data_IF_942440986053
#
_entry.id   IF_942440986053
#
_cell.length_a   1.000
_cell.length_b   1.000
_cell.length_c   1.000
_cell.angle_alpha   90.00
_cell.angle_beta   90.00
_cell.angle_gamma   90.00
#
_symmetry.space_group_name_H-M   'P 1'
#
loop_
_entity.id
_entity.type
_entity.pdbx_description
1 polymer ?
#
# COMPACT_ATOMS: atom_id res chain seq x y z
N UNK A 1 -9.99 18.01 -1.80
CA UNK A 1 -9.97 16.18 -2.07
C UNK A 1 -8.72 15.37 -1.58
N UNK A 2 -9.75 14.65 -0.02
CA UNK A 2 -8.69 13.90 0.70
C UNK A 2 -7.56 13.20 0.15
N UNK A 3 -6.15 12.30 0.80
CA UNK A 3 -5.69 12.13 0.29
C UNK A 3 -5.54 10.52 1.23
N UNK A 4 -5.28 9.81 0.70
CA UNK A 4 -4.66 8.32 1.66
C UNK A 4 -3.73 7.40 1.46
N UNK A 5 -2.71 7.67 1.25
CA UNK A 5 -1.81 6.67 1.21
C UNK A 5 -1.96 5.09 2.06
N UNK A 6 -1.21 4.13 0.93
CA UNK A 6 -1.64 2.95 1.85
C UNK A 6 -0.42 1.84 1.08
N UNK A 7 -0.15 1.07 2.01
CA UNK A 7 0.74 -0.17 1.54
C UNK A 7 0.15 -1.23 2.21
N UNK A 8 0.82 -2.74 1.29
CA UNK A 8 0.56 -3.97 1.61
C UNK A 8 1.53 -4.72 2.00
N UNK A 9 2.22 -5.59 3.29
CA UNK A 9 3.05 -6.76 3.28
C UNK A 9 2.19 -8.09 2.79
N UNK A 10 2.89 -8.98 2.37
CA UNK A 10 1.95 -10.08 1.68
C UNK A 10 2.98 -11.04 1.98
N UNK A 11 2.55 -12.25 1.79
CA UNK A 11 2.82 -13.87 1.97
C UNK A 11 4.42 -14.04 0.89
N UNK A 12 4.36 -13.41 -0.26
CA UNK A 12 4.85 -13.79 -1.06
C UNK A 12 4.75 -12.82 -2.55
N UNK A 13 5.16 -13.78 -3.69
CA UNK A 13 4.73 -13.55 -4.88
C UNK A 13 4.96 -15.10 -5.65
N UNK A 14 4.12 -15.14 -7.28
CA UNK A 14 2.85 -13.81 -7.53
C UNK A 14 1.35 -14.50 -7.06
N UNK A 15 1.02 -15.50 -6.20
CA UNK A 15 0.07 -15.67 -5.52
C UNK A 15 0.17 -15.96 -4.08
N UNK A 16 -0.50 -14.45 -3.14
CA UNK A 16 0.08 -14.44 -1.51
C UNK A 16 -1.19 -13.60 -1.31
N UNK A 17 -0.79 -13.83 0.25
CA UNK A 17 -2.16 -12.83 0.81
C UNK A 17 -1.72 -11.82 1.93
N UNK A 18 -2.48 -11.09 2.06
CA UNK A 18 -1.86 -10.04 2.65
C UNK A 18 -1.80 -10.50 4.02
N UNK A 19 -0.72 -9.67 4.88
CA UNK A 19 -0.23 -10.28 5.76
C UNK A 19 -0.52 -9.00 7.08
N UNK A 20 -0.12 -7.29 6.06
CA UNK A 20 -0.12 -6.06 6.74
C UNK A 20 -0.94 -5.27 5.64
N UNK A 21 -1.80 -4.46 6.21
CA UNK A 21 -2.38 -3.46 5.68
C UNK A 21 -2.23 -2.24 6.50
N UNK A 22 -1.83 -1.48 5.53
CA UNK A 22 -1.40 -0.02 6.58
C UNK A 22 -1.82 1.04 5.75
N UNK A 23 -2.31 1.95 6.19
CA UNK A 23 -3.32 3.31 5.78
C UNK A 23 -3.04 4.87 6.17
N UNK A 24 -2.50 5.77 5.87
CA UNK A 24 -1.69 7.20 6.14
C UNK A 24 -2.94 8.37 5.61
N UNK A 25 -3.20 8.84 6.31
CA UNK A 25 -4.35 10.41 6.06
C UNK A 25 -3.65 11.43 6.95
N UNK A 26 -3.11 12.40 6.66
CA UNK A 26 -2.77 13.88 7.67
C UNK A 26 -1.99 12.57 8.87
N UNK A 27 -2.62 12.88 10.25
CA UNK A 27 -2.56 12.40 11.25
C UNK A 27 -3.09 11.21 11.72
N UNK A 28 -4.11 10.62 10.90
CA UNK A 28 -4.98 9.74 11.25
C UNK A 28 -3.87 8.48 10.33
N UNK A 29 -4.04 7.49 11.18
CA UNK A 29 -3.52 6.43 10.39
C UNK A 29 -4.12 5.12 10.49
N UNK A 30 -4.38 4.05 10.02
CA UNK A 30 -4.76 2.37 10.25
C UNK A 30 -3.15 1.26 10.27
N UNK A 31 -3.29 0.62 10.84
CA UNK A 31 -2.33 -0.13 10.77
C UNK A 31 -3.07 -1.67 11.71
N UNK A 32 -3.26 -2.94 10.07
CA UNK A 32 -3.68 -4.26 10.56
C UNK A 32 -3.03 -4.73 10.17
N UNK A 33 -3.04 -6.27 10.91
CA UNK A 33 -2.53 -7.20 10.85
C UNK A 33 -3.35 -8.41 10.32
N UNK A 34 -3.51 -9.40 9.52
CA UNK A 34 -3.85 -10.43 8.66
C UNK A 34 -3.13 -11.67 9.04
N UNK A 35 -4.23 -13.26 9.60
CA UNK A 35 -2.92 -14.27 9.91
C UNK A 35 -3.30 -14.66 8.61
N UNK A 36 -2.25 -14.83 7.44
CA UNK A 36 -2.41 -15.74 6.42
C UNK A 36 -2.78 -17.53 6.77
N UNK A 37 -3.27 -18.13 5.78
CA UNK A 37 -3.01 -19.26 5.79
C UNK A 37 -2.56 -19.84 5.20
N UNK A 38 -1.59 -19.00 4.18
CA UNK A 38 -0.12 -19.74 3.81
C UNK A 38 1.12 -18.96 4.22
N UNK A 39 2.23 -20.15 4.64
CA UNK A 39 3.69 -19.72 5.34
C UNK A 39 3.52 -18.40 4.21
N UNK A 40 4.51 -17.90 4.89
CA UNK A 40 5.58 -16.57 4.30
C UNK A 40 6.56 -17.22 3.63
N UNK A 41 6.58 -16.89 2.48
CA UNK A 41 7.81 -17.34 1.14
C UNK A 41 9.18 -16.88 2.15
N UNK A 42 10.52 -17.50 1.87
CA UNK A 42 11.45 -16.89 2.44
C UNK A 42 12.11 -16.02 1.93
N UNK A 43 11.97 -15.74 0.83
CA UNK A 43 12.06 -14.50 0.04
C UNK A 43 11.35 -13.19 0.87
N UNK A 44 9.92 -13.25 0.78
CA UNK A 44 9.00 -12.20 1.76
C UNK A 44 9.79 -12.05 3.14
N UNK A 45 10.36 -12.99 3.82
CA UNK A 45 10.44 -13.20 5.59
C UNK A 45 11.36 -12.45 5.34
N UNK A 46 12.48 -12.58 4.46
CA UNK A 46 14.02 -11.90 4.69
C UNK A 46 13.56 -10.32 4.51
N UNK A 47 13.14 -9.81 3.96
CA UNK A 47 12.66 -8.29 3.75
C UNK A 47 11.80 -7.88 4.57
N UNK A 48 10.92 -8.95 5.07
CA UNK A 48 9.77 -7.78 5.64
C UNK A 48 10.17 -8.34 7.18
N UNK A 49 10.46 -9.13 7.54
CA UNK A 49 10.89 -9.77 8.93
C UNK A 49 9.34 -11.06 9.19
N UNK A 50 8.24 -11.25 8.45
CA UNK A 50 7.26 -11.74 8.77
C UNK A 50 7.47 -13.23 8.63
N UNK A 51 7.17 -13.68 9.62
CA UNK A 51 7.08 -15.36 10.00
C UNK A 51 5.51 -15.87 10.49
N UNK A 52 4.89 -17.00 9.98
CA UNK A 52 3.64 -17.94 10.64
C UNK A 52 4.37 -18.93 11.22
N UNK A 53 4.23 -19.52 12.19
CA UNK A 53 4.39 -20.73 13.07
C UNK A 53 2.99 -20.83 14.25
N UNK A 54 3.02 -22.44 14.31
CA UNK A 54 1.75 -22.55 14.88
C UNK A 54 0.62 -21.94 14.60
N UNK A 55 0.43 -21.76 13.44
CA UNK A 55 -0.99 -20.54 12.92
C UNK A 55 -0.93 -19.10 13.83
N UNK A 56 0.84 -18.40 14.43
CA UNK A 56 0.40 -17.48 14.82
C UNK A 56 1.67 -17.09 13.46
N UNK A 57 1.29 -14.97 13.39
CA UNK A 57 1.61 -14.40 13.05
C UNK A 57 3.05 -14.06 13.39
N UNK A 58 4.53 -13.77 12.75
CA UNK A 58 5.53 -13.47 13.78
C UNK A 58 6.08 -12.20 12.97
N UNK A 59 6.34 -10.88 13.86
CA UNK A 59 7.06 -9.77 13.24
C UNK A 59 8.72 -10.27 13.80
N UNK A 60 9.47 -10.09 13.11
CA UNK A 60 10.78 -10.66 13.84
C UNK A 60 11.04 -10.91 15.14
N UNK A 61 10.45 -12.20 15.25
CA UNK A 61 10.20 -13.32 16.11
C UNK A 61 8.77 -12.74 17.41
N UNK A 62 8.18 -11.03 17.50
CA UNK A 62 7.64 -10.79 18.28
C UNK A 62 6.34 -11.28 17.55
N UNK A 63 5.12 -12.14 18.46
CA UNK A 63 3.66 -12.58 18.37
C UNK A 63 3.02 -11.38 18.18
N UNK A 64 2.50 -11.14 16.70
CA UNK A 64 1.01 -9.93 16.63
C UNK A 64 -0.33 -10.41 16.97
N UNK A 65 -0.77 -9.43 17.13
CA UNK A 65 -2.32 -9.49 17.30
C UNK A 65 -2.84 -9.78 15.60
N UNK A 66 -3.71 -10.69 15.27
CA UNK A 66 -4.35 -10.71 14.17
C UNK A 66 -5.64 -10.66 14.01
N UNK A 67 -6.51 -9.99 12.89
CA UNK A 67 -7.39 -9.99 12.25
C UNK A 67 -7.94 -10.70 11.44
N UNK A 68 -9.46 -11.25 10.97
CA UNK A 68 -9.95 -11.86 10.00
C UNK A 68 -9.60 -10.83 8.56
N UNK A 69 -9.30 -11.17 7.91
CA UNK A 69 -9.15 -10.54 6.34
C UNK A 69 -10.13 -9.40 6.25
N UNK A 70 -11.52 -9.86 6.49
CA UNK A 70 -12.92 -9.63 6.63
C UNK A 70 -12.37 -8.23 7.48
N UNK A 71 -12.53 -8.36 8.57
CA UNK A 71 -12.61 -7.24 9.51
C UNK A 71 -11.32 -5.86 8.84
N UNK A 72 -10.32 -6.92 9.15
CA UNK A 72 -9.47 -5.83 7.64
C UNK A 72 -9.96 -4.95 7.23
N UNK A 73 -10.51 -5.51 5.92
CA UNK A 73 -11.19 -4.83 4.92
C UNK A 73 -12.45 -4.01 5.34
N UNK A 74 -13.11 -4.53 6.28
CA UNK A 74 -14.20 -3.33 6.38
C UNK A 74 -13.62 -1.99 7.02
N UNK A 75 -12.87 -2.46 8.02
CA UNK A 75 -12.35 -1.69 8.48
C UNK A 75 -11.11 -0.91 8.03
N UNK A 76 -10.70 -0.69 7.00
CA UNK A 76 -10.01 -0.02 5.84
C UNK A 76 -10.83 0.71 5.12
N UNK A 77 -12.09 0.20 4.64
CA UNK A 77 -13.91 1.14 3.72
C UNK A 77 -13.73 2.61 4.64
N UNK A 78 -13.97 1.61 5.98
CA UNK A 78 -14.61 2.55 6.97
C UNK A 78 -13.98 3.65 6.90
N UNK A 79 -12.46 3.60 7.14
CA UNK A 79 -11.40 4.61 7.22
C UNK A 79 -11.29 5.53 6.04
N UNK A 80 -11.65 4.91 4.81
CA UNK A 80 -11.86 5.62 3.46
C UNK A 80 -12.99 6.51 3.43
N UNK A 81 -14.07 5.85 3.85
CA UNK A 81 -15.44 6.35 4.02
C UNK A 81 -15.44 7.76 4.90
N UNK A 82 -14.80 7.86 6.13
CA UNK A 82 -15.00 8.78 6.99
C UNK A 82 -14.24 9.92 6.43
N UNK A 83 -13.08 9.72 5.50
CA UNK A 83 -12.51 10.99 4.40
C UNK A 83 -12.79 11.26 3.40
N UNK A 84 -14.15 11.23 3.34
CA UNK A 84 -15.42 11.60 1.96
C UNK A 84 -14.71 10.81 0.84
N UNK A 85 -14.58 10.22 0.48
CA UNK A 85 -14.20 9.21 -0.92
C UNK A 85 -12.68 9.52 -1.40
N UNK A 86 -11.91 9.30 -0.42
CA UNK A 86 -10.37 10.35 -0.88
C UNK A 86 -9.90 9.37 -1.82
N UNK A 87 -8.51 10.13 -2.53
CA UNK A 87 -7.68 9.39 -3.73
C UNK A 87 -6.97 8.17 -3.10
N UNK A 88 -6.87 7.55 -3.12
CA UNK A 88 -6.21 6.48 -3.07
C UNK A 88 -4.17 6.50 -3.31
N UNK A 89 -3.64 6.52 -2.96
CA UNK A 89 -1.80 6.82 -3.32
C UNK A 89 -1.36 5.73 -2.57
N UNK A 90 -0.27 4.97 -4.32
CA UNK A 90 0.62 3.96 -3.08
C UNK A 90 1.59 4.16 -4.05
N UNK A 91 2.31 3.53 -3.67
CA UNK A 91 4.02 3.30 -4.70
C UNK A 91 4.01 1.86 -5.41
N UNK A 92 3.99 1.96 -6.60
CA UNK A 92 4.30 0.66 -7.60
C UNK A 92 2.81 -0.10 -7.24
N UNK A 93 2.25 0.57 -6.96
CA UNK A 93 0.68 0.39 -6.06
C UNK A 93 -0.18 -0.85 -7.23
N UNK A 94 0.78 -1.03 -9.17
CA UNK A 94 0.23 -1.73 -9.52
C UNK A 94 0.62 -3.28 -9.15
N UNK A 95 1.47 -3.38 -8.41
CA UNK A 95 1.43 -4.58 -7.48
C UNK A 95 0.14 -5.37 -6.47
N UNK A 96 0.33 -4.14 -5.60
CA UNK A 96 -0.73 -4.22 -4.15
C UNK A 96 -2.39 -4.47 -4.32
N UNK A 97 -2.64 -3.47 -6.28
CA UNK A 97 -4.18 -3.60 -6.12
C UNK A 97 -4.65 -4.65 -6.59
N UNK A 98 -4.32 -5.72 -7.57
CA UNK A 98 -4.37 -6.92 -7.47
C UNK A 98 -4.44 -8.03 -6.25
N UNK A 99 -3.48 -8.01 -6.00
CA UNK A 99 -3.62 -8.06 -4.39
C UNK A 99 -4.98 -8.34 -3.43
N UNK A 100 -5.27 -6.59 -3.14
CA UNK A 100 -6.37 -6.01 -2.96
C UNK A 100 -7.34 -5.86 -3.20
N UNK A 101 -7.73 -6.25 -4.78
CA UNK A 101 -8.99 -6.80 -5.61
C UNK A 101 -9.07 -7.92 -4.84
N UNK A 102 -8.29 -8.88 -5.53
CA UNK A 102 -8.69 -10.55 -5.03
C UNK A 102 -9.05 -10.36 -3.66
N UNK A 103 -8.65 -9.88 -2.72
CA UNK A 103 -8.84 -10.27 -1.34
C UNK A 103 -10.27 -9.37 -0.77
N UNK A 104 -10.36 -8.71 -1.38
CA UNK A 104 -11.79 -8.02 -1.59
C UNK A 104 -12.93 -8.75 -2.14
N UNK A 105 -13.02 -9.26 -3.23
CA UNK A 105 -13.70 -10.04 -4.39
C UNK A 105 -14.22 -11.03 -2.85
N UNK A 106 -12.95 -11.75 -2.47
CA UNK A 106 -13.25 -13.14 -1.59
C UNK A 106 -14.45 -13.08 -0.58
N UNK A 107 -14.06 -11.43 0.15
CA UNK A 107 -14.79 -11.49 1.18
C UNK A 107 -16.32 -10.36 0.87
N UNK A 108 -16.44 -10.30 -0.61
CA UNK A 108 -17.39 -9.66 -0.99
C UNK A 108 -17.54 -8.32 -0.79
N UNK A 109 -16.54 -7.47 -1.03
CA UNK A 109 -16.30 -6.19 -0.26
C UNK A 109 -15.84 -5.49 -1.52
N UNK A 110 -15.94 -5.90 -2.48
CA UNK A 110 -15.24 -5.00 -3.54
C UNK A 110 -16.29 -4.05 -3.95
N UNK A 111 -17.68 -3.93 -4.25
CA UNK A 111 -18.41 -2.76 -4.58
C UNK A 111 -18.50 -1.72 -3.37
N UNK A 112 -17.98 -2.48 -1.85
CA UNK A 112 -18.36 -1.28 -1.31
C UNK A 112 -16.82 -0.10 -1.44
N UNK A 113 -15.98 -0.98 -1.59
CA UNK A 113 -14.82 -0.43 -1.25
C UNK A 113 -14.43 0.60 -2.76
N UNK A 114 -14.91 0.32 -4.13
CA UNK A 114 -15.37 0.76 -5.22
C UNK A 114 -16.11 2.43 -5.05
N UNK A 115 -17.24 2.06 -4.61
CA UNK A 115 -17.52 3.42 -3.45
C UNK A 115 -17.10 4.24 -2.52
N UNK A 116 -16.25 3.74 -1.90
CA UNK A 116 -15.65 4.44 -1.27
C UNK A 116 -13.95 5.18 -1.27
N UNK A 117 -13.59 5.08 -2.54
CA UNK A 117 -12.87 5.84 -3.31
C UNK A 117 -13.29 6.79 -4.43
N UNK A 118 -12.55 7.56 -4.81
CA UNK A 118 -12.42 8.47 -5.65
C UNK A 118 -11.81 8.17 -7.04
N UNK A 119 -10.95 7.07 -7.02
CA UNK A 119 -9.99 6.67 -7.84
C UNK A 119 -8.46 6.06 -7.44
N UNK A 120 -7.55 5.74 -7.49
CA UNK A 120 -6.35 5.86 -6.93
C UNK A 120 -4.98 6.21 -8.24
N UNK A 121 -3.74 6.42 -7.59
CA UNK A 121 -2.59 6.92 -8.48
C UNK A 121 -1.39 6.49 -7.75
N UNK A 122 -0.60 5.54 -8.91
CA UNK A 122 0.01 4.93 -8.59
C UNK A 122 2.14 6.10 -8.59
N UNK A 123 2.36 6.21 -7.43
CA UNK A 123 3.49 7.49 -7.58
C UNK A 123 4.86 7.05 -7.97
N UNK A 124 4.55 5.53 -8.54
CA UNK A 124 6.13 5.26 -9.25
C UNK A 124 6.02 5.86 -10.93
N UNK A 125 5.18 5.73 -11.72
CA UNK A 125 5.15 6.57 -12.99
C UNK A 125 5.15 7.51 -12.66
N UNK A 126 4.47 8.46 -11.81
CA UNK A 126 4.25 9.90 -11.32
C UNK A 126 5.76 10.76 -10.97
N UNK A 127 6.40 9.81 -9.85
CA UNK A 127 7.62 10.32 -9.66
C UNK A 127 8.75 10.24 -11.00
N UNK A 128 8.78 9.69 -11.84
CA UNK A 128 9.36 9.52 -12.83
C UNK A 128 9.60 10.32 -13.91
N UNK A 129 8.00 10.91 -14.30
CA UNK A 129 7.49 12.08 -14.83
C UNK A 129 8.21 13.10 -14.54
N UNK A 130 8.01 13.80 -12.70
CA UNK A 130 8.19 14.34 -12.47
C UNK A 130 9.44 15.02 -12.21
N UNK A 131 10.39 13.86 -11.78
CA UNK A 131 12.07 13.83 -12.06
C UNK A 131 12.77 13.39 -12.92
N UNK A 132 12.31 13.39 -14.35
CA UNK A 132 12.23 12.75 -15.15
C UNK A 132 14.05 13.77 -15.70
N UNK A 133 13.89 15.20 -15.63
CA UNK A 133 15.10 16.21 -15.77
C UNK A 133 16.30 15.61 -14.47
N UNK A 134 16.00 14.73 -13.58
CA UNK A 134 17.01 14.58 -12.68
C UNK A 134 18.11 13.37 -12.53
N UNK A 135 18.71 13.41 -12.66
CA UNK A 135 19.95 11.98 -13.04
C UNK A 135 19.61 10.86 -11.64
N UNK A 136 18.53 10.48 -11.41
CA UNK A 136 18.31 9.52 -10.22
C UNK A 136 17.88 7.97 -10.76
N UNK A 137 19.47 7.51 -9.85
CA UNK A 137 19.73 5.83 -10.10
C UNK A 137 18.52 4.77 -10.13
N UNK A 138 17.71 5.42 -9.61
CA UNK A 138 16.52 4.19 -9.18
C UNK A 138 15.23 5.08 -8.72
N UNK A 139 14.15 4.76 -8.99
CA UNK A 139 12.54 5.47 -8.03
C UNK A 139 11.77 4.61 -7.24
N UNK A 140 12.84 3.52 -7.06
CA UNK A 140 12.20 2.67 -5.43
C UNK A 140 12.09 3.80 -4.30
N UNK A 141 10.81 3.59 -3.99
CA UNK A 141 10.39 4.59 -2.65
C UNK A 141 11.95 5.02 -1.42
N UNK A 142 12.23 3.92 -1.00
CA UNK A 142 13.71 4.30 -0.24
C UNK A 142 14.88 4.93 -0.51
N UNK A 143 14.75 4.53 -1.74
CA UNK A 143 15.72 5.85 -2.72
C UNK A 143 15.15 6.63 -2.70
N UNK A 144 14.16 7.34 -3.19
CA UNK A 144 13.66 8.41 -3.53
C UNK A 144 13.73 9.23 -2.29
N UNK A 145 12.98 8.69 -0.99
CA UNK A 145 13.12 8.82 0.40
C UNK A 145 14.46 9.52 0.97
N UNK A 146 14.84 9.01 0.94
CA UNK A 146 16.75 8.67 0.83
C UNK A 146 17.68 10.06 0.34
N UNK A 147 17.10 10.02 -1.51
CA UNK A 147 17.97 11.22 -2.37
C UNK A 147 17.27 12.67 -2.36
N UNK A 148 15.73 12.58 -1.92
CA UNK A 148 15.30 13.67 -2.10
C UNK A 148 15.27 14.20 -0.67
N UNK A 149 14.50 13.63 0.54
CA UNK A 149 14.65 13.65 1.98
C UNK A 149 15.94 14.00 2.77
N UNK A 150 16.55 13.26 2.55
CA UNK A 150 17.91 13.09 3.30
C UNK A 150 17.59 12.06 4.66
N UNK A 151 16.47 11.15 4.17
CA UNK A 151 16.00 10.08 5.26
C UNK A 151 15.96 8.80 4.79
N UNK A 152 16.07 8.11 6.47
CA UNK A 152 16.41 6.73 6.25
C UNK A 152 15.14 6.11 7.27
N UNK A 153 14.43 4.97 5.96
CA UNK A 153 13.12 4.82 8.10
C UNK A 153 13.29 3.11 7.29
N UNK A 154 12.66 2.96 7.83
CA UNK A 154 12.19 0.80 8.38
C UNK A 154 11.52 0.83 6.65
N UNK A 155 12.04 0.26 5.29
CA UNK A 155 11.08 -0.14 4.44
C UNK A 155 11.01 -1.47 5.04
N UNK A 156 10.05 -1.86 4.33
CA UNK A 156 9.34 -3.18 4.54
C UNK A 156 8.30 -3.50 5.80
N UNK A 157 8.17 -2.28 6.02
CA UNK A 157 7.04 -2.00 7.59
C UNK A 157 5.95 -1.01 6.56
N UNK A 158 4.82 -2.36 6.28
CA UNK A 158 3.15 -1.05 5.64
C UNK A 158 3.20 0.32 6.13
N UNK A 159 3.33 0.76 7.58
CA UNK A 159 3.10 1.72 8.32
C UNK A 159 4.08 2.57 8.46
N UNK A 160 5.32 2.37 7.99
CA UNK A 160 6.29 2.94 7.91
C UNK A 160 6.85 3.56 6.31
N UNK A 161 6.43 2.34 5.26
CA UNK A 161 6.61 2.73 3.91
C UNK A 161 5.18 4.05 3.87
N UNK A 162 3.98 3.80 4.01
CA UNK A 162 3.06 5.21 3.76
C UNK A 162 3.31 5.98 4.12
N UNK A 163 4.26 6.69 5.81
CA UNK A 163 4.60 7.47 6.34
C UNK A 163 5.55 8.43 5.70
N UNK A 164 6.54 7.15 5.02
CA UNK A 164 7.46 7.82 4.11
C UNK A 164 6.80 8.33 2.55
N UNK A 165 6.19 7.30 2.46
CA UNK A 165 5.76 8.16 0.96
C UNK A 165 4.53 9.04 1.27
N UNK A 166 3.92 9.63 2.15
CA UNK A 166 3.22 10.60 2.19
C UNK A 166 4.16 12.13 2.23
N UNK A 167 5.16 11.75 3.41
CA UNK A 167 5.88 12.77 3.35
C UNK A 167 6.71 13.10 1.78
N UNK A 168 7.09 11.69 1.56
CA UNK A 168 7.86 12.36 -0.35
C UNK A 168 6.52 13.15 -1.19
N UNK A 169 5.51 12.55 -1.22
CA UNK A 169 4.13 13.29 -2.23
C UNK A 169 4.27 14.37 -1.56
N UNK A 170 4.09 14.81 -0.22
CA UNK A 170 4.22 16.55 -0.02
C UNK A 170 5.41 17.13 -0.34
N UNK A 171 6.62 16.68 -0.44
CA UNK A 171 7.46 16.84 -1.18
C UNK A 171 7.78 17.03 -2.60
N UNK A 172 7.05 16.29 -3.66
CA UNK A 172 7.08 15.99 -5.02
C UNK A 172 5.83 16.97 -5.25
N UNK A 173 4.94 17.71 -4.55
CA UNK A 173 4.07 18.60 -5.15
C UNK A 173 3.51 18.17 -6.01
N UNK A 174 3.03 16.86 -6.71
CA UNK A 174 2.26 17.37 -7.92
C UNK A 174 1.09 18.06 -8.29
N UNK A 175 1.34 18.83 -9.54
CA UNK A 175 0.37 19.29 -10.18
C UNK A 175 -1.11 18.37 -10.49
N UNK A 176 -2.53 19.08 -10.43
CA UNK A 176 -3.86 18.30 -10.65
C UNK A 176 -3.38 17.51 -12.04
N UNK A 177 -2.84 18.14 -12.95
CA UNK A 177 -2.83 17.82 -14.31
C UNK A 177 -1.99 16.23 -14.36
N UNK A 178 -0.21 16.50 -13.22
CA UNK A 178 0.05 15.24 -13.65
C UNK A 178 -0.46 14.15 -12.71
N UNK A 179 -0.97 14.18 -11.90
CA UNK A 179 -2.74 13.44 -10.98
C UNK A 179 -3.45 12.85 -11.96
N UNK A 180 -3.94 13.52 -12.72
CA UNK A 180 -4.83 13.45 -13.49
C UNK A 180 -4.23 12.13 -14.50
N UNK A 181 -3.55 12.15 -14.34
CA UNK A 181 -2.24 11.44 -16.44
C UNK A 181 -2.46 9.66 -15.63
N UNK A 182 -1.42 10.11 -13.97
CA UNK A 182 -1.18 8.50 -13.28
C UNK A 182 -2.36 8.17 -12.33
N UNK A 183 -3.96 8.47 -12.62
CA UNK A 183 -4.82 8.18 -12.07
C UNK A 183 -5.38 7.20 -12.73
N UNK A 184 -5.85 6.24 -11.73
CA UNK A 184 -6.80 4.87 -12.62
C UNK A 184 -7.73 4.54 -11.63
N UNK A 185 -8.41 3.86 -12.29
CA UNK A 185 -9.91 3.17 -11.03
C UNK A 185 -9.39 1.41 -10.68
N UNK A 186 -10.04 1.08 -10.04
CA UNK A 186 -9.59 -0.51 -9.37
C UNK A 186 -10.18 -1.19 -10.49
N UNK A 187 -11.34 -1.14 -11.17
CA UNK A 187 -11.55 -1.37 -12.52
C UNK A 187 -10.67 -2.14 -13.70
N UNK A 188 -9.86 -0.83 -13.40
CA UNK A 188 -8.74 -0.83 -15.06
C UNK A 188 -7.72 -1.54 -14.92
N UNK A 189 -7.54 -1.81 -13.59
CA UNK A 189 -6.37 -2.99 -13.89
C UNK A 189 -6.70 -4.48 -13.51
N UNK A 190 -7.71 -4.91 -14.24
CA UNK A 190 -7.92 -5.56 -14.82
C UNK A 190 -7.78 -5.15 -16.62
N UNK A 191 -6.98 -5.66 -17.08
CA UNK A 191 -6.55 -5.72 -18.46
C UNK A 191 -4.29 -4.92 -18.25
N UNK A 192 -3.54 -6.15 -17.83
CA UNK A 192 -2.63 -6.67 -18.85
C UNK A 192 -2.08 -7.65 -18.57
N UNK A 193 -2.57 -8.74 -19.87
CA UNK A 193 -1.73 -10.03 -19.46
C UNK A 193 -0.31 -9.76 -19.17
#
# INVERSE_FOLDING_TARGET
QSLVFFDLETTGLPRCEIVQLAAVSGLHSLNLYIRPRCPVQPAAARVTGFTVRGRRLYLHRRLLLTNSLREVLVSFIAFLQMLGRPLLVGHNIRFDCPVLVRSLDEVQLRAHFEASVSGCVDTLPLARELLRDRCLRSFGQENLVRELLGLNYKAHDALEDVRALQTLYGFLQPTPEVISRHKFTVDTLRCKP
#
